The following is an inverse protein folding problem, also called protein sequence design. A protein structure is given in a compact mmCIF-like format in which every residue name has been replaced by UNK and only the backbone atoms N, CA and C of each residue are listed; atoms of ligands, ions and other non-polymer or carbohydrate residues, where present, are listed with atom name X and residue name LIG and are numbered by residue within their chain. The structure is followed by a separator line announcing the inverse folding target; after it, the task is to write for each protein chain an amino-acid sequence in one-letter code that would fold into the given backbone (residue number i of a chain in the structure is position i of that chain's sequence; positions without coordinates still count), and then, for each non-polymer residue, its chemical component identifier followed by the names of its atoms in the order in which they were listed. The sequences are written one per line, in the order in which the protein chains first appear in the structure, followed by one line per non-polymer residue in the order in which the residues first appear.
data_IF_656782001340
#
_entry.id   IF_656782001340
#
_cell.length_a   1.000
_cell.length_b   1.000
_cell.length_c   1.000
_cell.angle_alpha   90.00
_cell.angle_beta   90.00
_cell.angle_gamma   90.00
#
_symmetry.space_group_name_H-M   'P 1'
#
loop_
_entity.id
_entity.type
_entity.pdbx_description
1 polymer ?
#
# COMPACT_ATOMS: atom_id res chain seq x y z
N UNK A 1 -4.51 -27.32 -21.19
CA UNK A 1 -5.71 -26.62 -20.16
C UNK A 1 -4.56 -26.27 -18.98
N UNK A 2 -4.82 -24.93 -19.04
CA UNK A 2 -4.57 -24.04 -17.82
C UNK A 2 -5.55 -23.86 -16.87
N UNK A 3 -4.66 -24.56 -15.62
CA UNK A 3 -5.09 -24.46 -14.52
C UNK A 3 -5.70 -23.09 -14.03
N UNK A 4 -7.14 -22.78 -14.00
CA UNK A 4 -7.60 -21.74 -13.12
C UNK A 4 -6.41 -20.99 -11.69
N UNK A 5 -5.88 -19.93 -12.18
CA UNK A 5 -4.76 -19.48 -10.84
C UNK A 5 -5.61 -19.50 -10.09
N UNK A 6 -5.09 -19.78 -9.10
CA UNK A 6 -5.99 -19.09 -7.38
C UNK A 6 -5.67 -17.83 -7.78
N UNK A 7 -7.21 -17.19 -6.78
CA UNK A 7 -7.18 -15.82 -6.69
C UNK A 7 -7.02 -15.42 -5.54
N UNK A 8 -5.34 -15.37 -6.09
CA UNK A 8 -4.47 -15.15 -4.74
C UNK A 8 -4.52 -13.41 -4.22
N UNK A 9 -5.70 -12.51 -5.11
CA UNK A 9 -5.21 -10.86 -5.13
C UNK A 9 -5.86 -10.46 -3.97
N UNK A 10 -7.21 -10.89 -2.74
CA UNK A 10 -6.94 -10.45 -1.56
C UNK A 10 -5.38 -10.60 -0.42
N UNK A 11 -4.96 -11.95 -0.47
CA UNK A 11 -3.82 -12.22 0.31
C UNK A 11 -3.16 -11.32 -0.15
N UNK A 12 -3.00 -11.35 -1.38
CA UNK A 12 -1.73 -10.02 -2.44
C UNK A 12 -1.49 -8.84 -1.35
N UNK A 13 -3.05 -8.06 -1.53
CA UNK A 13 -3.24 -6.95 -0.97
C UNK A 13 -3.10 -6.57 0.35
N UNK A 14 -3.42 -7.76 1.48
CA UNK A 14 -2.72 -7.54 2.53
C UNK A 14 -1.34 -7.77 2.53
N UNK A 15 -0.60 -8.85 1.83
CA UNK A 15 0.96 -8.92 2.47
C UNK A 15 1.50 -7.52 1.75
N UNK A 16 0.58 -6.85 0.60
CA UNK A 16 1.37 -5.28 0.38
C UNK A 16 1.20 -4.48 1.07
N UNK A 17 -0.11 -4.43 1.95
CA UNK A 17 -0.26 -3.60 3.31
C UNK A 17 0.45 -4.03 3.74
N UNK A 18 0.80 -4.81 4.47
CA UNK A 18 2.25 -5.60 5.63
C UNK A 18 3.24 -4.21 5.30
N UNK A 19 3.89 -5.33 3.99
CA UNK A 19 4.83 -4.48 3.39
C UNK A 19 5.00 -2.83 3.53
N UNK A 20 3.74 -2.54 3.15
CA UNK A 20 3.39 -0.93 3.54
C UNK A 20 3.43 -0.10 4.87
N UNK A 21 3.19 -0.68 5.62
CA UNK A 21 2.75 -0.74 7.75
C UNK A 21 4.84 -0.76 7.76
N UNK A 22 5.70 -1.79 7.14
CA UNK A 22 7.01 -2.36 7.38
C UNK A 22 7.67 -0.96 7.48
N UNK A 23 7.63 -0.11 5.91
CA UNK A 23 8.14 1.27 5.31
C UNK A 23 7.68 2.03 6.06
N UNK A 24 6.24 2.20 6.27
CA UNK A 24 5.95 3.34 6.91
C UNK A 24 6.67 3.55 8.66
N UNK A 25 6.45 2.46 9.29
CA UNK A 25 7.34 2.04 10.72
C UNK A 25 8.84 2.69 10.46
N UNK A 26 9.49 2.31 9.23
CA UNK A 26 10.86 2.60 9.20
C UNK A 26 11.07 4.31 9.36
N UNK A 27 10.40 4.85 8.40
CA UNK A 27 10.22 6.68 8.13
C UNK A 27 9.87 7.03 9.35
N UNK A 28 8.95 6.29 10.33
CA UNK A 28 8.94 6.99 11.52
C UNK A 28 10.19 6.96 12.22
N UNK A 29 10.51 5.82 11.88
CA UNK A 29 11.80 5.94 13.29
C UNK A 29 13.08 6.70 12.62
N UNK A 30 12.70 7.23 11.36
CA UNK A 30 14.15 7.75 10.83
C UNK A 30 13.55 9.56 11.25
N UNK A 31 12.42 9.82 11.59
CA UNK A 31 11.09 11.16 11.92
C UNK A 31 11.55 11.27 13.28
N UNK A 32 11.61 10.57 14.27
CA UNK A 32 12.01 10.24 15.53
C UNK A 32 13.27 10.41 16.38
N UNK A 33 14.03 10.72 15.13
CA UNK A 33 15.51 10.98 15.47
C UNK A 33 16.10 11.81 14.31
N UNK A 34 15.33 12.72 13.57
CA UNK A 34 15.34 13.45 12.57
C UNK A 34 16.62 13.95 12.73
N UNK A 35 17.10 15.03 13.90
CA UNK A 35 18.29 15.40 14.10
C UNK A 35 19.22 14.75 13.97
N UNK A 36 19.67 13.34 14.34
CA UNK A 36 20.49 12.58 14.05
C UNK A 36 20.94 12.10 13.19
N UNK A 37 20.00 11.48 12.37
CA UNK A 37 20.03 11.61 10.78
C UNK A 37 19.97 12.79 10.10
N UNK A 38 20.50 13.67 10.53
CA UNK A 38 20.71 15.24 9.72
C UNK A 38 19.91 15.46 8.54
N UNK A 39 18.58 14.72 8.73
CA UNK A 39 17.36 15.19 7.77
C UNK A 39 16.61 17.07 8.39
N UNK A 40 16.86 17.68 6.96
CA UNK A 40 16.01 18.96 7.42
C UNK A 40 14.90 19.02 7.66
N UNK A 41 14.21 20.22 8.62
CA UNK A 41 12.55 20.29 9.02
C UNK A 41 11.71 20.06 7.44
N UNK A 42 12.04 20.18 6.64
CA UNK A 42 11.52 20.27 5.58
C UNK A 42 11.43 19.20 4.76
N UNK A 43 12.35 18.20 4.88
CA UNK A 43 12.61 17.19 4.88
C UNK A 43 11.50 15.92 4.99
N UNK A 44 11.66 16.44 6.57
CA UNK A 44 10.80 15.78 7.49
C UNK A 44 9.54 15.76 7.69
N UNK A 45 9.11 17.19 7.23
CA UNK A 45 7.96 17.27 6.64
C UNK A 45 7.44 16.94 5.38
N UNK A 46 8.56 16.39 4.27
CA UNK A 46 8.12 15.52 3.07
C UNK A 46 7.75 14.18 3.44
N UNK A 47 8.90 13.68 4.18
CA UNK A 47 8.60 12.10 4.65
C UNK A 47 7.41 11.72 5.64
N UNK A 48 7.27 12.89 6.61
CA UNK A 48 5.76 12.39 7.02
C UNK A 48 4.46 12.51 6.10
N UNK A 49 4.83 13.47 5.14
CA UNK A 49 3.46 13.42 3.99
C UNK A 49 3.32 11.72 3.15
N UNK A 50 4.72 11.46 3.34
CA UNK A 50 5.04 10.12 2.64
C UNK A 50 4.58 8.85 3.68
N UNK A 51 4.83 8.74 4.49
CA UNK A 51 4.38 8.33 5.70
C UNK A 51 3.00 8.08 5.51
N UNK A 52 2.23 9.16 5.88
CA UNK A 52 0.96 9.03 6.05
C UNK A 52 0.14 8.67 4.58
N UNK A 53 0.65 9.06 3.12
CA UNK A 53 0.44 8.15 2.24
C UNK A 53 0.76 6.72 2.08
N UNK A 54 2.07 6.18 2.17
CA UNK A 54 2.19 4.71 2.92
C UNK A 54 0.69 4.30 3.54
N UNK A 55 0.59 5.23 4.37
CA UNK A 55 -0.37 4.15 5.35
C UNK A 55 -1.61 4.40 5.48
N UNK A 56 -1.84 5.46 4.32
CA UNK A 56 -3.52 5.49 3.58
C UNK A 56 -3.60 4.40 2.49
N UNK A 57 -2.22 4.32 1.80
CA UNK A 57 -2.55 2.98 0.50
C UNK A 57 -2.26 1.61 1.21
N UNK A 58 -1.69 1.20 2.03
CA UNK A 58 -2.15 0.30 2.88
C UNK A 58 -3.44 -0.28 3.93
N UNK A 59 -4.25 0.76 4.30
CA UNK A 59 -5.60 0.86 4.83
C UNK A 59 -6.17 0.85 3.52
N UNK A 60 -6.15 0.97 2.56
CA UNK A 60 -6.99 1.03 1.33
C UNK A 60 -7.13 -0.55 0.69
N UNK A 61 -5.86 -0.80 0.66
CA UNK A 61 -5.47 -2.37 -0.04
C UNK A 61 -6.14 -3.20 1.22
N UNK A 62 -6.01 -3.31 2.51
CA UNK A 62 -7.17 -3.92 3.78
C UNK A 62 -8.49 -4.50 3.40
N UNK A 63 -8.70 -2.50 3.23
CA UNK A 63 -10.48 -2.43 2.88
C UNK A 63 -11.00 -3.12 1.19
N UNK A 64 -9.83 -3.29 0.69
CA UNK A 64 -10.08 -3.44 -0.58
C UNK A 64 -10.24 -5.17 -0.36
N UNK A 65 -9.53 -5.55 -0.08
CA UNK A 65 -9.48 -7.35 0.17
C UNK A 65 -10.44 -7.82 0.83
N UNK A 66 -10.91 -6.97 2.12
CA UNK A 66 -12.04 -7.81 2.56
C UNK A 66 -13.22 -6.90 1.76
N UNK A 67 -13.15 -6.27 0.79
CA UNK A 67 -14.64 -6.01 0.04
C UNK A 67 -14.20 -7.28 -0.80
N UNK A 68 -13.83 -7.43 -1.60
CA UNK A 68 -13.12 -8.66 -2.71
C UNK A 68 -13.57 -9.65 -1.48
N UNK A 69 -13.39 -10.45 -0.54
CA UNK A 69 -13.99 -11.22 -0.22
C UNK A 69 -15.08 -11.52 0.38
N UNK A 70 -15.89 -10.43 0.66
CA UNK A 70 -17.14 -9.89 0.81
C UNK A 70 -17.70 -10.62 -0.35
N UNK A 71 -17.33 -9.74 -1.38
CA UNK A 71 -17.82 -10.20 -2.48
C UNK A 71 -17.85 -11.66 -3.36
N UNK A 72 -17.21 -12.50 -2.72
CA UNK A 72 -17.34 -13.82 -2.69
C UNK A 72 -18.31 -14.96 -1.75
N UNK A 73 -18.16 -13.85 -1.07
CA UNK A 73 -19.19 -14.78 -0.49
C UNK A 73 -20.81 -14.33 -0.49
N UNK A 74 -21.04 -13.61 -0.66
CA UNK A 74 -22.60 -12.81 -1.38
C UNK A 74 -22.25 -13.65 -2.77
N UNK A 75 -21.54 -13.94 -3.68
CA UNK A 75 -21.54 -14.71 -4.97
C UNK A 75 -21.68 -16.16 -4.48
N UNK A 76 -21.16 -16.62 -3.37
CA UNK A 76 -21.06 -18.47 -3.24
C UNK A 76 -22.72 -18.44 -2.44
N UNK A 77 -22.99 -17.35 -1.16
CA UNK A 77 -24.49 -17.71 -0.90
C UNK A 77 -25.69 -17.79 -1.77
N UNK A 78 -25.58 -16.81 -2.90
CA UNK A 78 -26.87 -16.25 -3.81
C UNK A 78 -26.32 -18.39 -4.58
N UNK A 79 -25.47 -18.86 -4.94
CA UNK A 79 -25.52 -19.79 -5.58
C UNK A 79 -26.12 -21.38 -4.78
N UNK A 80 -25.32 -21.25 -3.59
CA UNK A 80 -25.94 -21.72 -2.40
C UNK A 80 -28.00 -21.78 -1.99
N UNK A 81 -28.32 -20.71 -2.49
CA UNK A 81 -29.68 -20.46 -2.04
C UNK A 81 -29.67 -19.98 -0.62
N UNK A 82 -28.87 -19.46 0.11
CA UNK A 82 -28.15 -19.21 1.48
C UNK A 82 -28.40 -17.66 1.56
N UNK A 83 -28.79 -16.26 2.46
CA UNK A 83 -28.91 -15.29 2.72
C UNK A 83 -27.77 -14.67 2.15
N UNK A 84 -28.21 -13.37 1.66
CA UNK A 84 -26.47 -13.27 0.74
C UNK A 84 -26.54 -12.04 1.72
N UNK A 85 -25.78 -12.09 2.45
CA UNK A 85 -25.26 -11.16 3.32
C UNK A 85 -23.75 -11.61 3.85
N UNK A 86 -22.80 -10.72 3.87
CA UNK A 86 -21.40 -11.31 4.24
C UNK A 86 -21.46 -11.53 6.24
N UNK A 87 -20.77 -12.73 6.38
CA UNK A 87 -20.45 -12.84 7.66
C UNK A 87 -20.14 -11.79 8.63
N UNK A 88 -18.91 -10.96 8.11
CA UNK A 88 -18.15 -10.09 8.92
C UNK A 88 -18.51 -8.64 8.50
N UNK A 89 -18.65 -8.33 10.02
CA UNK A 89 -18.70 -6.52 10.12
C UNK A 89 -17.78 -5.67 9.35
N UNK A 90 -16.66 -6.13 8.91
CA UNK A 90 -15.25 -5.30 8.91
C UNK A 90 -15.90 -4.96 7.02
N UNK A 91 -16.77 -6.07 6.69
CA UNK A 91 -17.10 -5.56 5.23
C UNK A 91 -17.83 -4.14 5.17
N UNK A 92 -18.90 -4.57 6.28
CA UNK A 92 -19.58 -3.19 6.16
C UNK A 92 -18.47 -1.79 6.23
N UNK A 93 -17.96 -2.03 6.90
CA UNK A 93 -16.90 -0.87 7.36
C UNK A 93 -16.06 -0.76 6.09
N UNK A 94 -15.82 -1.58 5.45
CA UNK A 94 -14.92 -1.50 4.42
C UNK A 94 -15.85 -0.70 3.21
N UNK A 95 -16.91 -1.27 3.16
CA UNK A 95 -17.52 -0.35 2.21
C UNK A 95 -17.51 1.28 2.34
N UNK A 96 -17.48 1.66 3.79
CA UNK A 96 -17.78 3.14 4.41
C UNK A 96 -16.85 3.55 3.24
N UNK A 97 -17.01 5.08 2.55
CA UNK A 97 -16.09 5.79 2.24
C UNK A 97 -14.97 6.24 3.16
N UNK A 98 -13.96 6.22 2.32
CA UNK A 98 -12.79 6.38 2.65
C UNK A 98 -12.27 8.09 3.36
N UNK A 99 -11.78 8.62 4.10
CA UNK A 99 -10.72 9.70 4.03
C UNK A 99 -9.94 9.94 2.50
N UNK A 100 -9.99 11.05 2.08
CA UNK A 100 -9.07 11.65 1.15
C UNK A 100 -7.84 11.20 1.35
N UNK A 101 -7.19 11.21 0.03
CA UNK A 101 -5.94 10.51 -0.08
C UNK A 101 -4.92 11.83 0.41
N UNK A 102 -3.80 11.32 1.23
CA UNK A 102 -3.07 12.60 1.50
C UNK A 102 -2.16 13.07 -0.06
N UNK A 103 -1.75 14.41 0.00
CA UNK A 103 -1.19 14.62 -1.37
C UNK A 103 0.18 13.96 -1.59
N UNK A 104 0.50 13.85 -2.87
CA UNK A 104 1.92 13.34 -3.05
C UNK A 104 3.02 14.05 -2.50
N UNK A 105 3.95 13.67 -1.94
CA UNK A 105 5.23 14.64 -1.54
C UNK A 105 5.70 14.97 -2.61
N UNK A 106 6.74 16.20 -1.88
CA UNK A 106 7.59 16.74 -2.94
C UNK A 106 9.02 15.80 -2.85
N UNK A 107 9.56 15.51 -3.63
CA UNK A 107 10.63 14.66 -3.67
C UNK A 107 12.18 15.55 -3.07
N UNK A 108 12.74 15.08 -2.07
CA UNK A 108 13.48 16.15 -0.78
C UNK A 108 14.76 16.11 -1.78
N UNK A 109 16.04 17.35 -1.61
CA UNK A 109 16.93 17.47 -2.82
C UNK A 109 17.72 17.32 -1.73
N UNK A 110 17.76 17.09 -0.24
CA UNK A 110 18.88 17.60 0.80
C UNK A 110 19.02 15.83 1.45
N UNK A 111 18.21 15.28 1.45
CA UNK A 111 17.87 13.89 2.49
C UNK A 111 19.01 12.83 1.33
N UNK A 112 20.13 12.35 2.46
CA UNK A 112 20.52 11.16 2.09
C UNK A 112 19.36 9.82 1.46
N UNK A 113 19.85 9.69 0.44
CA UNK A 113 19.13 8.39 -0.43
C UNK A 113 19.40 7.13 0.34
N UNK A 114 20.42 7.32 0.79
CA UNK A 114 21.15 5.56 1.34
C UNK A 114 20.22 5.78 2.62
N UNK A 115 19.65 6.10 3.31
CA UNK A 115 18.74 6.04 4.51
C UNK A 115 17.26 5.32 4.13
N UNK A 116 17.11 5.73 2.88
CA UNK A 116 15.84 4.59 2.27
C UNK A 116 16.19 3.59 1.91
N UNK A 117 17.44 2.96 1.25
CA UNK A 117 17.55 1.73 1.21
C UNK A 117 16.23 0.25 1.47
N UNK A 118 16.40 0.19 3.02
CA UNK A 118 15.05 -0.37 3.56
C UNK A 118 13.86 -0.22 2.79
N UNK A 119 13.19 1.13 2.96
CA UNK A 119 12.03 1.79 2.69
C UNK A 119 11.80 1.33 1.25
N UNK A 120 13.23 1.56 0.03
CA UNK A 120 12.78 1.11 -1.51
C UNK A 120 12.39 -0.56 -1.48
N UNK A 121 13.25 -1.26 -0.41
CA UNK A 121 13.21 -2.51 -0.66
C UNK A 121 11.65 -3.12 -0.22
N UNK A 122 10.97 -2.64 0.98
CA UNK A 122 9.55 -2.95 1.08
C UNK A 122 8.86 -2.72 -0.32
N UNK A 123 9.00 -1.58 -0.35
CA UNK A 123 8.03 -0.86 -1.62
C UNK A 123 8.46 -1.62 -2.85
N UNK A 124 9.77 -2.32 -3.22
CA UNK A 124 9.93 -3.05 -4.51
C UNK A 124 9.17 -4.49 -4.18
N UNK A 125 9.64 -4.66 -3.35
CA UNK A 125 8.72 -6.60 -3.10
C UNK A 125 7.32 -6.07 -2.67
N UNK A 126 6.63 -5.13 -2.50
CA UNK A 126 5.21 -4.79 -2.86
C UNK A 126 4.74 -5.01 -3.97
N UNK A 127 5.52 -3.94 -4.35
CA UNK A 127 5.35 -3.81 -6.09
C UNK A 127 5.44 -5.65 -7.20
N UNK A 128 6.54 -6.33 -6.66
CA UNK A 128 6.84 -7.29 -7.11
C UNK A 128 5.27 -8.32 -6.99
N UNK A 129 4.76 -8.24 -5.21
CA UNK A 129 3.21 -8.92 -5.35
C UNK A 129 2.78 -8.44 -6.35
N UNK A 130 2.24 -7.06 -6.03
CA UNK A 130 1.31 -6.24 -6.50
C UNK A 130 1.19 -7.11 -8.33
N UNK A 131 1.96 -6.57 -9.07
CA UNK A 131 2.32 -6.87 -10.53
C UNK A 131 1.77 -8.19 -10.75
N UNK A 132 2.44 -9.31 -10.18
CA UNK A 132 1.22 -10.72 -10.28
C UNK A 132 -0.20 -10.64 -10.13
N UNK A 133 -0.46 -10.16 -9.63
CA UNK A 133 -2.22 -10.06 -9.24
C UNK A 133 -2.44 -9.49 -10.92
N UNK A 134 -3.83 -10.16 -11.01
CA UNK A 134 -4.66 -10.11 -12.06
C UNK A 134 -5.49 -8.68 -11.98
N UNK A 135 -6.02 -7.97 -13.02
CA UNK A 135 -6.71 -7.59 -13.03
C UNK A 135 -6.22 -5.38 -12.98
N UNK A 136 -7.08 -4.39 -13.37
CA UNK A 136 -6.91 -4.01 -13.83
C UNK A 136 -6.23 -2.77 -12.44
N UNK A 137 -6.97 -3.50 -10.76
CA UNK A 137 -6.60 -2.81 -9.66
C UNK A 137 -5.52 -3.21 -9.34
N UNK A 138 -4.64 -4.29 -9.80
CA UNK A 138 -3.46 -5.01 -9.44
C UNK A 138 -2.59 -3.74 -10.28
N UNK A 139 -2.69 -3.90 -11.04
CA UNK A 139 -2.24 -2.97 -12.17
C UNK A 139 -1.97 -1.60 -11.52
N UNK A 140 -3.11 -1.25 -11.41
CA UNK A 140 -2.99 0.73 -10.95
C UNK A 140 -2.16 0.47 -9.09
N UNK A 141 -2.45 -0.80 -8.25
CA UNK A 141 -1.88 -0.49 -7.25
C UNK A 141 -0.30 -1.03 -6.90
N UNK A 142 0.05 -1.78 -7.99
CA UNK A 142 1.63 -1.82 -8.58
C UNK A 142 2.14 -0.65 -9.28
N UNK A 143 1.66 0.57 -10.14
CA UNK A 143 2.06 1.52 -10.37
C UNK A 143 1.97 2.25 -9.15
N UNK A 144 1.13 2.27 -8.31
CA UNK A 144 1.35 3.43 -6.63
C UNK A 144 2.47 2.90 -6.35
N UNK A 145 2.83 1.57 -5.86
CA UNK A 145 3.96 0.93 -5.47
C UNK A 145 5.05 1.51 -5.83
N UNK A 146 5.14 1.47 -7.96
CA UNK A 146 6.57 1.60 -8.13
C UNK A 146 6.67 3.36 -8.41
N UNK A 147 5.52 4.44 -8.09
CA UNK A 147 5.63 5.38 -7.53
C UNK A 147 6.40 6.14 -6.24
N UNK A 148 5.55 5.07 -5.41
CA UNK A 148 6.14 5.29 -3.44
C UNK A 148 8.41 4.96 -4.25
N UNK A 149 8.44 3.77 -5.29
CA UNK A 149 9.24 3.07 -4.84
C UNK A 149 10.45 4.44 -5.78
N UNK A 150 9.71 5.02 -6.97
CA UNK A 150 10.30 6.15 -7.37
C UNK A 150 11.06 7.58 -6.17
N UNK A 151 9.99 7.59 -5.89
CA UNK A 151 10.50 9.03 -4.57
C UNK A 151 11.47 8.30 -3.82
N UNK A 152 11.79 7.49 -3.75
CA UNK A 152 12.76 6.93 -2.55
C UNK A 152 14.02 6.56 -2.95
N UNK A 153 14.08 7.91 -4.22
CA UNK A 153 15.59 7.29 -5.22
C UNK A 153 15.57 8.85 -5.41
N UNK A 154 17.28 9.22 -5.29
CA UNK A 154 17.98 10.27 -6.03
C UNK A 154 16.65 11.11 -7.54
N UNK A 155 16.79 12.17 -7.25
CA UNK A 155 15.51 12.40 -8.57
C UNK A 155 17.08 12.76 -9.59
N UNK A 156 16.72 12.04 -10.83
CA UNK A 156 17.54 11.66 -11.69
C UNK A 156 18.41 13.56 -12.41
N UNK A 157 19.12 13.48 -12.13
CA UNK A 157 19.85 14.54 -12.68
C UNK A 157 19.40 15.28 -14.31
N UNK A 158 18.49 16.23 -14.41
CA UNK A 158 18.40 16.58 -16.17
C UNK A 158 19.21 17.68 -16.09
#
# INVERSE_FOLDING_TARGET
MNKPQPQLDPPRLELAAGLYDMAAWQLDAFLDDAGGYGISPQDAASLQLLVDLIRWQSEGYRRRATTMRADAEIVAAYFAGDPVVPDNPAAFEASIGRSEAPPFPRQSTTMDYVLLQTVRHSLAEAHTILSRGSGKEMAHAAKQAAALYSWCHPPLSV
#
